data_IF_143843415387
#
_entry.id   IF_143843415387
#
_cell.length_a   1.000
_cell.length_b   1.000
_cell.length_c   1.000
_cell.angle_alpha   90.00
_cell.angle_beta   90.00
_cell.angle_gamma   90.00
#
_symmetry.space_group_name_H-M   'P 1'
#
loop_
_entity.id
_entity.type
_entity.pdbx_description
1 polymer ?
#
# COMPACT_ATOMS: atom_id res chain seq x y z
N UNK A 1 12.70 -7.62 16.32
CA UNK A 1 12.43 -9.32 16.06
C UNK A 1 11.97 -9.38 14.32
N UNK A 2 12.90 -10.11 13.72
CA UNK A 2 12.77 -10.16 12.12
C UNK A 2 11.31 -11.33 11.74
N UNK A 3 10.68 -11.60 12.44
CA UNK A 3 9.56 -12.68 12.11
C UNK A 3 9.41 -12.08 10.61
N UNK A 4 8.56 -12.64 9.34
CA UNK A 4 8.13 -13.24 8.67
C UNK A 4 6.61 -13.43 8.78
N UNK A 5 5.72 -12.80 8.61
CA UNK A 5 4.62 -13.49 8.83
C UNK A 5 3.99 -14.24 7.60
N UNK A 6 3.15 -15.18 7.18
CA UNK A 6 2.63 -15.95 6.28
C UNK A 6 1.42 -15.76 5.92
N UNK A 7 1.78 -14.36 5.15
CA UNK A 7 0.52 -13.14 4.83
C UNK A 7 -0.45 -14.05 3.71
N UNK A 8 0.41 -14.83 2.78
CA UNK A 8 -0.55 -15.68 1.98
C UNK A 8 -1.75 -16.35 2.00
N UNK A 9 -1.04 -17.00 3.43
CA UNK A 9 -1.74 -18.15 4.43
C UNK A 9 -2.72 -17.85 4.56
N UNK A 10 -2.34 -16.50 5.78
CA UNK A 10 -3.47 -15.90 6.19
C UNK A 10 -4.63 -14.79 5.52
N UNK A 11 -3.79 -14.71 4.42
CA UNK A 11 -5.31 -14.14 3.42
C UNK A 11 -6.36 -15.27 2.84
N UNK A 12 -5.65 -16.56 2.75
CA UNK A 12 -6.41 -17.58 1.64
C UNK A 12 -7.15 -18.06 3.38
N UNK A 13 -7.30 -18.07 4.56
CA UNK A 13 -7.72 -18.48 5.43
C UNK A 13 -8.97 -17.42 5.60
N UNK A 14 -8.69 -15.99 5.69
CA UNK A 14 -9.83 -15.18 5.45
C UNK A 14 -10.72 -14.98 4.90
N UNK A 15 -10.16 -14.95 3.18
CA UNK A 15 -11.50 -15.49 2.50
C UNK A 15 -12.14 -16.72 2.24
N UNK A 16 -11.61 -17.82 2.84
CA UNK A 16 -12.09 -18.82 2.79
C UNK A 16 -13.58 -19.06 4.28
N UNK A 17 -13.36 -17.71 4.96
CA UNK A 17 -14.37 -17.53 5.98
C UNK A 17 -14.86 -16.10 5.49
N UNK A 18 -14.81 -16.00 4.74
CA UNK A 18 -15.94 -14.32 4.24
C UNK A 18 -15.03 -13.40 4.60
N UNK A 19 -14.21 -12.91 4.93
CA UNK A 19 -13.48 -11.78 5.78
C UNK A 19 -12.78 -11.27 4.85
N UNK A 20 -12.78 -10.17 4.47
CA UNK A 20 -11.67 -8.97 4.44
C UNK A 20 -10.05 -9.14 4.70
N UNK A 21 -9.38 -9.07 4.12
CA UNK A 21 -7.72 -8.72 4.68
C UNK A 21 -7.34 -7.76 4.35
N UNK A 22 -6.48 -7.05 5.40
CA UNK A 22 -5.60 -5.50 5.47
C UNK A 22 -4.49 -6.06 6.06
N UNK A 23 -3.39 -5.44 5.43
CA UNK A 23 -2.13 -5.91 5.83
C UNK A 23 -1.32 -4.57 5.79
N UNK A 24 -0.90 -4.50 6.53
CA UNK A 24 0.07 -3.24 7.55
C UNK A 24 1.68 -3.69 6.90
N UNK A 25 2.19 -3.31 5.73
CA UNK A 25 3.26 -3.89 5.22
C UNK A 25 4.58 -2.97 5.44
N UNK A 26 4.21 -1.94 6.25
CA UNK A 26 5.18 -0.90 5.88
C UNK A 26 6.73 -1.14 6.44
N UNK A 27 6.75 -2.37 7.44
CA UNK A 27 8.17 -3.09 7.77
C UNK A 27 8.41 -4.09 6.22
N UNK A 28 8.03 -4.75 6.08
CA UNK A 28 7.93 -5.52 4.75
C UNK A 28 8.21 -4.95 3.57
N UNK A 29 7.51 -3.81 3.06
CA UNK A 29 8.23 -3.20 1.90
C UNK A 29 9.51 -3.16 1.59
N UNK A 30 10.27 -2.24 2.82
CA UNK A 30 11.50 -1.79 2.13
C UNK A 30 13.00 -3.19 2.20
N UNK A 31 12.29 -4.50 2.65
CA UNK A 31 13.28 -5.32 2.55
C UNK A 31 12.60 -6.59 2.24
N UNK A 32 11.58 -6.91 1.53
CA UNK A 32 11.60 -7.92 0.87
C UNK A 32 10.37 -7.71 -0.43
N UNK A 33 10.90 -8.35 -1.54
CA UNK A 33 9.92 -7.84 -2.76
C UNK A 33 8.63 -8.12 -2.25
N UNK A 34 7.13 -7.23 -3.02
CA UNK A 34 6.22 -7.88 -2.92
C UNK A 34 5.25 -7.69 -4.02
N UNK A 35 4.63 -8.83 -4.10
CA UNK A 35 3.77 -9.09 -5.23
C UNK A 35 2.44 -9.32 -4.89
N UNK A 36 1.70 -8.56 -4.82
CA UNK A 36 -0.12 -8.06 -4.69
C UNK A 36 -0.72 -9.49 -5.56
N UNK A 37 -0.47 -9.92 -6.16
CA UNK A 37 -1.38 -10.87 -6.75
C UNK A 37 -1.16 -12.30 -5.82
N UNK A 38 0.43 -12.40 -5.48
CA UNK A 38 0.42 -13.70 -4.92
C UNK A 38 -0.05 -13.53 -3.49
N UNK A 39 0.02 -12.35 -2.52
CA UNK A 39 -0.33 -12.59 -1.34
C UNK A 39 -1.71 -12.00 -1.42
N UNK A 40 -2.05 -11.81 -2.41
CA UNK A 40 -4.02 -11.38 -2.31
C UNK A 40 -4.56 -11.05 -1.45
N UNK A 41 -4.40 -9.78 -0.71
CA UNK A 41 -4.74 -9.44 0.54
C UNK A 41 -5.75 -8.05 -0.50
N UNK A 42 -6.43 -8.05 0.24
CA UNK A 42 -7.84 -7.16 -0.19
C UNK A 42 -7.13 -5.77 -0.05
N UNK A 43 -6.31 -5.27 0.92
CA UNK A 43 -5.77 -4.43 1.29
C UNK A 43 -4.31 -4.12 1.79
N UNK A 44 -3.15 -3.53 1.33
CA UNK A 44 -2.17 -3.07 1.59
C UNK A 44 -1.81 -1.98 1.56
N UNK A 45 -0.83 -1.77 2.59
CA UNK A 45 -0.57 -0.78 3.22
C UNK A 45 0.91 -0.23 3.54
N UNK A 46 1.87 0.69 3.33
CA UNK A 46 3.15 0.92 3.52
C UNK A 46 2.85 2.77 3.46
N UNK A 47 4.48 3.22 4.40
CA UNK A 47 4.61 4.49 4.38
C UNK A 47 6.11 4.89 3.97
N UNK A 48 6.35 6.26 3.12
CA UNK A 48 7.40 6.15 2.20
C UNK A 48 8.55 6.17 3.44
N UNK A 49 8.78 6.47 4.66
CA UNK A 49 9.64 7.04 5.20
C UNK A 49 10.40 5.87 5.90
N UNK A 50 9.82 4.42 5.74
CA UNK A 50 10.59 3.46 6.32
C UNK A 50 10.79 2.87 5.25
N UNK A 51 10.90 3.50 3.92
CA UNK A 51 11.18 3.03 2.31
C UNK A 51 12.58 3.74 2.02
N UNK A 52 12.92 4.04 3.10
CA UNK A 52 14.04 5.04 2.61
C UNK A 52 13.74 6.68 1.80
N UNK A 53 12.36 6.86 1.39
CA UNK A 53 11.82 7.91 1.25
C UNK A 53 11.53 9.06 2.27
N UNK A 54 10.98 9.83 1.66
CA UNK A 54 10.44 11.46 3.05
C UNK A 54 9.03 10.75 3.43
N UNK A 55 9.07 11.63 5.07
CA UNK A 55 7.78 11.63 5.35
C UNK A 55 6.63 12.03 5.12
N UNK A 56 5.25 11.78 5.12
CA UNK A 56 3.90 12.66 4.87
C UNK A 56 3.68 12.09 3.41
N UNK A 57 4.01 10.91 3.33
CA UNK A 57 3.59 10.22 2.07
C UNK A 57 3.54 8.38 2.32
N UNK A 58 2.78 8.23 1.89
CA UNK A 58 2.13 6.10 2.00
C UNK A 58 1.54 5.83 0.68
N UNK A 59 1.39 4.51 0.82
CA UNK A 59 0.71 4.00 -0.61
C UNK A 59 -0.51 2.71 0.53
N UNK A 60 -1.56 3.09 -0.32
CA UNK A 60 -2.65 2.02 0.00
C UNK A 60 -3.06 1.46 -1.54
N UNK A 61 -2.47 -0.38 -1.24
CA UNK A 61 -2.78 -0.58 -2.27
C UNK A 61 -4.29 -1.36 -2.09
N UNK A 62 -5.37 -1.38 -3.06
CA UNK A 62 -6.56 -2.09 -2.78
C UNK A 62 -7.06 -2.69 -3.96
N UNK A 63 -7.99 -4.13 -3.72
CA UNK A 63 -8.24 -4.58 -4.80
C UNK A 63 -9.88 -3.77 -5.19
N UNK A 64 -9.98 -3.08 -6.74
CA UNK A 64 -10.30 -2.66 -7.54
C UNK A 64 -11.91 -2.24 -7.42
N UNK A 65 -12.52 -3.70 -7.15
CA UNK A 65 -13.45 -3.88 -7.10
C UNK A 65 -14.15 -3.32 -5.88
N UNK A 66 -13.44 -3.58 -4.40
CA UNK A 66 -13.79 -3.03 -3.46
C UNK A 66 -13.67 -1.87 -3.02
N UNK A 67 -12.78 -1.02 -3.44
CA UNK A 67 -12.20 0.58 -4.04
C UNK A 67 -13.33 1.26 -4.33
N UNK A 68 -14.16 0.54 -5.14
CA UNK A 68 -15.07 1.09 -6.23
C UNK A 68 -16.45 1.16 -5.55
N UNK A 69 -16.66 0.26 -4.70
CA UNK A 69 -18.01 0.52 -3.40
C UNK A 69 -17.80 1.16 -2.04
N UNK A 70 -16.57 1.29 -1.92
CA UNK A 70 -16.41 1.94 -0.24
C UNK A 70 -16.71 3.43 -0.91
N UNK A 71 -16.93 4.19 0.06
CA UNK A 71 -16.95 5.75 0.07
C UNK A 71 -15.63 6.44 0.51
N UNK A 72 -15.62 7.36 -0.12
CA UNK A 72 -14.56 8.02 0.18
C UNK A 72 -14.56 8.53 2.00
N UNK A 73 -13.84 8.61 2.85
CA UNK A 73 -14.00 9.21 4.34
C UNK A 73 -13.17 10.86 3.92
N UNK A 74 -12.20 10.91 3.31
CA UNK A 74 -11.79 12.62 2.93
C UNK A 74 -12.79 13.15 2.21
N UNK A 75 -12.59 14.36 2.02
CA UNK A 75 -13.27 15.44 0.59
C UNK A 75 -11.90 16.73 0.06
N UNK A 76 -12.23 16.89 -0.72
CA UNK A 76 -11.59 18.19 -1.18
C UNK A 76 -11.40 17.80 -2.85
N UNK A 77 -10.37 18.63 -2.99
CA UNK A 77 -10.41 19.01 -4.82
C UNK A 77 -10.33 17.53 -5.29
N UNK A 78 -9.97 17.64 -6.98
CA UNK A 78 -10.02 16.41 -7.56
C UNK A 78 -10.52 15.50 -7.56
N UNK A 79 -10.62 15.02 -6.58
CA UNK A 79 -11.50 13.67 -6.20
C UNK A 79 -12.99 13.79 -6.18
N UNK A 80 -13.59 14.85 -6.74
CA UNK A 80 -14.94 15.25 -6.58
C UNK A 80 -15.81 15.20 -7.85
N UNK A 81 -16.38 14.63 -8.35
CA UNK A 81 -16.74 15.13 -10.10
C UNK A 81 -17.94 16.18 -9.96
N UNK A 82 -18.98 15.80 -9.39
CA UNK A 82 -20.00 17.05 -9.05
C UNK A 82 -20.62 16.97 -7.45
N UNK A 83 -21.13 18.05 -6.79
CA UNK A 83 -21.48 18.38 -5.87
C UNK A 83 -22.75 18.94 -6.16
N UNK A 84 -23.89 18.39 -5.36
CA UNK A 84 -25.35 19.20 -5.30
C UNK A 84 -25.76 18.98 -3.64
N UNK A 85 -27.02 19.44 -3.30
CA UNK A 85 -27.53 19.65 -2.28
C UNK A 85 -28.01 18.28 -1.93
N UNK A 86 -28.11 17.62 -2.42
CA UNK A 86 -28.69 16.29 -1.78
C UNK A 86 -27.67 14.55 -1.94
N UNK A 87 -26.89 15.24 -2.77
CA UNK A 87 -25.90 14.08 -3.18
C UNK A 87 -24.44 14.44 -3.64
N UNK A 88 -23.42 13.87 -3.75
CA UNK A 88 -21.91 14.39 -3.90
C UNK A 88 -21.36 12.78 -5.34
N UNK A 89 -20.82 13.03 -6.61
CA UNK A 89 -20.56 11.67 -7.01
C UNK A 89 -19.16 12.00 -6.82
N UNK A 90 -18.33 11.20 -7.21
CA UNK A 90 -16.90 11.13 -6.98
C UNK A 90 -16.18 10.63 -8.49
N UNK A 91 -15.08 11.17 -8.58
CA UNK A 91 -13.91 10.76 -9.65
C UNK A 91 -13.65 9.30 -9.57
N UNK A 92 -13.42 9.01 -10.46
CA UNK A 92 -12.55 7.51 -10.94
C UNK A 92 -11.21 6.92 -10.19
N UNK A 93 -11.64 6.03 -9.91
CA UNK A 93 -10.00 5.56 -9.25
C UNK A 93 -8.44 5.96 -9.83
N UNK A 94 -7.65 6.00 -9.27
CA UNK A 94 -7.14 6.43 -7.80
C UNK A 94 -7.84 7.70 -7.31
N UNK A 95 -8.13 8.61 -8.12
CA UNK A 95 -8.42 10.08 -7.61
C UNK A 95 -9.45 10.22 -6.56
N UNK A 96 -11.09 9.23 -6.32
CA UNK A 96 -11.62 9.27 -5.15
C UNK A 96 -11.45 9.40 -4.01
N UNK A 97 -10.21 8.66 -4.17
CA UNK A 97 -9.40 8.68 -2.68
C UNK A 97 -8.21 9.60 -2.09
N UNK A 98 -7.88 10.39 -3.08
CA UNK A 98 -6.92 11.50 -3.42
C UNK A 98 -7.82 12.78 -3.36
N UNK A 99 -8.22 13.22 -1.76
CA UNK A 99 -8.11 14.63 -1.53
C UNK A 99 -7.70 15.47 -1.69
N UNK A 100 -7.75 16.52 -2.28
CA UNK A 100 -6.57 17.67 -2.57
C UNK A 100 -5.69 17.61 -3.17
N UNK A 101 -4.86 18.80 -3.38
CA UNK A 101 -3.06 18.76 -4.06
C UNK A 101 -2.57 17.68 -3.21
N UNK A 102 -1.94 16.52 -4.21
CA UNK A 102 -1.13 15.60 -3.43
C UNK A 102 0.14 16.15 -2.89
N UNK A 103 0.83 15.59 -2.39
CA UNK A 103 2.20 15.67 -1.99
C UNK A 103 3.07 15.64 -2.69
N UNK A 104 3.51 16.62 -3.67
CA UNK A 104 3.96 16.26 -5.01
C UNK A 104 5.84 15.95 -4.69
N UNK A 105 6.33 16.57 -4.18
CA UNK A 105 7.38 16.27 -3.56
C UNK A 105 7.95 15.03 -3.09
N UNK A 106 7.30 14.72 -1.73
CA UNK A 106 7.17 13.31 -1.41
C UNK A 106 6.78 12.27 -2.32
N UNK A 107 6.13 12.62 -3.00
CA UNK A 107 5.60 11.29 -3.92
C UNK A 107 6.59 11.22 -5.19
N UNK A 108 7.41 12.58 -5.37
CA UNK A 108 8.62 12.22 -6.29
C UNK A 108 9.74 11.44 -5.74
N UNK A 109 9.74 11.89 -4.27
CA UNK A 109 11.04 11.45 -3.76
C UNK A 109 10.52 10.15 -2.89
N UNK A 110 9.63 9.52 -2.80
CA UNK A 110 9.44 7.90 -2.96
C UNK A 110 9.65 7.03 -4.20
N UNK A 111 9.25 7.71 -5.47
CA UNK A 111 9.85 6.88 -6.57
C UNK A 111 11.04 7.39 -6.04
N UNK A 112 12.13 7.76 -6.55
CA UNK A 112 13.34 7.83 -6.20
C UNK A 112 13.90 6.85 -4.99
N UNK A 113 13.16 6.29 -4.23
CA UNK A 113 13.59 5.96 -3.16
C UNK A 113 13.29 4.08 -3.55
N UNK A 114 12.48 4.18 -4.28
CA UNK A 114 12.09 3.00 -4.67
C UNK A 114 12.84 2.46 -5.73
N UNK A 115 13.53 3.35 -6.69
CA UNK A 115 14.39 3.04 -7.72
C UNK A 115 15.36 3.02 -7.40
N UNK A 116 16.10 3.07 -6.33
CA UNK A 116 17.44 2.73 -5.16
C UNK A 116 17.14 1.95 -4.80
N UNK A 117 16.06 1.48 -4.16
CA UNK A 117 15.72 0.00 -3.28
C UNK A 117 15.85 -1.05 -4.46
N UNK A 118 15.44 -0.89 -5.68
CA UNK A 118 15.87 -1.64 -6.66
C UNK A 118 16.69 -1.82 -7.49
N UNK A 119 17.58 -0.41 -6.97
CA UNK A 119 19.26 -0.56 -7.49
C UNK A 119 19.75 -1.63 -6.70
N UNK A 120 19.71 -1.09 -5.61
CA UNK A 120 20.54 -2.18 -4.37
C UNK A 120 20.19 -3.76 -3.99
N UNK A 121 18.88 -4.32 -4.51
CA UNK A 121 18.45 -5.46 -4.51
C UNK A 121 18.23 -5.46 -2.99
N UNK A 122 16.79 -5.22 -2.96
CA UNK A 122 15.86 -6.12 -1.81
C UNK A 122 16.20 -7.82 -1.52
N UNK A 123 17.07 -7.69 -1.26
CA UNK A 123 17.32 -9.49 -0.71
C UNK A 123 17.63 -9.84 0.52
N UNK A 124 16.61 -9.37 1.27
CA UNK A 124 16.32 -10.60 2.46
C UNK A 124 15.71 -11.93 1.91
N UNK A 125 17.08 -12.38 1.70
CA UNK A 125 17.12 -14.05 1.92
C UNK A 125 16.54 -14.20 3.23
N UNK A 126 16.25 -14.85 3.67
CA UNK A 126 15.95 -15.64 5.52
C UNK A 126 16.48 -15.00 6.25
N UNK A 127 16.08 -14.74 7.62
CA UNK A 127 16.86 -14.50 8.65
C UNK A 127 17.89 -15.62 9.36
N UNK A 128 17.51 -16.90 8.50
CA UNK A 128 18.25 -17.94 8.43
C UNK A 128 19.85 -17.21 7.74
N UNK A 129 19.80 -17.02 6.14
CA UNK A 129 20.29 -16.57 5.35
C UNK A 129 21.50 -15.41 6.00
N UNK A 130 20.76 -14.71 6.58
CA UNK A 130 21.53 -13.40 7.38
C UNK A 130 22.70 -14.32 8.49
N UNK A 131 22.25 -14.83 9.21
CA UNK A 131 22.95 -15.48 10.18
C UNK A 131 23.98 -16.41 9.67
N UNK A 132 24.03 -16.93 8.45
CA UNK A 132 25.02 -18.05 8.10
C UNK A 132 26.24 -17.30 7.26
N UNK A 133 25.95 -15.98 7.38
CA UNK A 133 27.28 -14.57 6.63
C UNK A 133 27.84 -14.54 7.64
N UNK A 134 27.52 -14.61 9.14
CA UNK A 134 28.12 -14.11 10.18
C UNK A 134 29.09 -14.92 10.71
#
# INVERSE_FOLDING_TARGET
MGTIKPVEDIAKIAHENGALMVVDGSQAAPHIPLDMKKIDSDFYVFTGHKMLGPTGVGVVYGKKELLETMRPFLYGGEMINEVKFEDTTFNKLPWKFEAGTPNIAEGIGLGVAVDYLKKVGMQIKSTADYLRHK
#
